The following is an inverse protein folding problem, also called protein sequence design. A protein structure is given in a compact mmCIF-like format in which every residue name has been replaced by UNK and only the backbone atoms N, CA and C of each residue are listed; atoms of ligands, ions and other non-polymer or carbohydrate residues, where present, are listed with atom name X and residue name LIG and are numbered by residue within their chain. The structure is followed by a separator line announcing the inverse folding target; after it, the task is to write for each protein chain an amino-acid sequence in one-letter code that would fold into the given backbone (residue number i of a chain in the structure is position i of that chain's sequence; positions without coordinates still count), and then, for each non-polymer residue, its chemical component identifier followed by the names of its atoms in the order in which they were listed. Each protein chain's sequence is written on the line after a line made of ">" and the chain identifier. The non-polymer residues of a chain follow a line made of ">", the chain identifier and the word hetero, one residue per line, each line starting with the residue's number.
data_IF_151982898506
#
_entry.id   IF_151982898506
#
_cell.length_a   1.000
_cell.length_b   1.000
_cell.length_c   1.000
_cell.angle_alpha   90.00
_cell.angle_beta   90.00
_cell.angle_gamma   90.00
#
_symmetry.space_group_name_H-M   'P 1'
#
loop_
_entity.id
_entity.type
_entity.pdbx_description
1 polymer ?
#
# COMPACT_ATOMS: atom_id res chain seq x y z
N UNK A 1 18.25 20.17 5.95
CA UNK A 1 18.12 19.74 5.68
C UNK A 1 17.84 18.81 5.47
N UNK A 2 16.82 18.55 5.14
CA UNK A 2 17.09 17.89 4.74
C UNK A 2 16.52 16.77 4.38
N UNK A 3 16.24 16.60 4.77
CA UNK A 3 15.89 15.93 5.03
C UNK A 3 14.51 15.64 4.68
N UNK A 4 13.69 15.91 4.76
CA UNK A 4 12.87 16.23 4.43
C UNK A 4 12.46 15.56 3.23
N UNK A 5 12.26 15.46 2.17
CA UNK A 5 11.45 14.55 1.64
C UNK A 5 11.88 13.42 2.06
N UNK A 6 12.72 13.15 2.62
CA UNK A 6 13.18 11.63 3.30
C UNK A 6 11.46 11.42 3.78
N UNK A 7 10.65 12.04 4.59
CA UNK A 7 9.67 11.70 4.97
C UNK A 7 8.57 11.40 3.90
N UNK A 8 8.56 11.64 3.16
CA UNK A 8 8.05 10.85 1.43
C UNK A 8 8.56 9.70 1.43
N UNK A 9 10.13 9.42 1.52
CA UNK A 9 10.27 8.64 1.19
C UNK A 9 9.94 7.21 1.89
N UNK A 10 9.67 7.55 3.38
CA UNK A 10 9.05 6.81 4.12
C UNK A 10 8.05 6.29 4.31
N UNK A 11 7.20 6.76 3.35
CA UNK A 11 5.57 6.56 3.00
C UNK A 11 5.18 5.69 1.95
N UNK A 12 6.74 6.11 0.58
CA UNK A 12 6.56 5.11 -0.64
C UNK A 12 6.85 3.52 0.09
N UNK A 13 5.97 2.91 -0.97
CA UNK A 13 6.31 1.41 -0.48
C UNK A 13 6.96 1.12 -2.27
N UNK A 14 7.82 0.04 -1.89
CA UNK A 14 7.87 -0.52 -3.27
C UNK A 14 7.30 -1.75 -3.58
N UNK A 15 7.16 -1.72 -5.01
CA UNK A 15 6.52 -2.42 -5.84
C UNK A 15 6.98 -4.40 -4.91
N UNK A 16 6.07 -5.03 -4.43
CA UNK A 16 6.39 -6.55 -3.80
C UNK A 16 6.26 -6.18 -2.56
N UNK A 17 6.19 -4.88 -1.74
CA UNK A 17 6.63 -5.07 -0.39
C UNK A 17 5.37 -5.62 -0.05
N UNK A 18 5.50 -6.01 0.81
CA UNK A 18 3.67 -6.98 1.77
C UNK A 18 3.42 -5.76 2.37
N UNK A 19 1.77 -5.66 2.34
CA UNK A 19 1.35 -4.69 2.84
C UNK A 19 0.20 -5.24 3.69
N UNK A 20 -0.43 -4.41 4.58
CA UNK A 20 -2.17 -4.15 5.09
C UNK A 20 -3.01 -3.50 4.67
N UNK A 21 -4.03 -3.54 4.24
CA UNK A 21 -5.13 -2.77 3.41
C UNK A 21 -6.05 -2.20 4.67
N UNK A 22 -6.42 -1.21 4.84
CA UNK A 22 -7.42 -0.77 5.11
C UNK A 22 -9.00 -0.79 4.64
N UNK A 23 -10.14 -1.79 5.31
CA UNK A 23 -11.16 -2.07 4.46
C UNK A 23 -12.03 -0.22 4.77
N UNK A 24 -12.99 0.06 3.88
CA UNK A 24 -13.60 1.01 3.90
C UNK A 24 -14.72 1.08 4.89
N UNK A 25 -15.78 0.10 5.58
CA UNK A 25 -16.60 -0.08 6.45
C UNK A 25 -15.92 0.38 7.62
N UNK A 26 -14.96 -0.96 8.10
CA UNK A 26 -14.74 -0.44 9.45
C UNK A 26 -13.77 0.03 9.61
N UNK A 27 -12.36 0.22 8.70
CA UNK A 27 -11.52 0.69 9.20
C UNK A 27 -10.38 -0.18 9.28
N UNK A 28 -10.97 -1.65 9.70
CA UNK A 28 -9.79 -2.63 9.74
C UNK A 28 -8.74 -3.08 8.73
N UNK A 29 -7.51 -3.40 9.44
CA UNK A 29 -6.78 -3.63 8.59
C UNK A 29 -6.70 -5.03 8.34
N UNK A 30 -6.31 -5.08 7.05
CA UNK A 30 -6.11 -7.20 6.73
C UNK A 30 -5.28 -7.22 5.97
N UNK A 31 -4.54 -8.40 6.45
CA UNK A 31 -2.83 -8.85 5.43
C UNK A 31 -3.42 -9.78 4.32
N UNK A 32 -2.40 -9.98 3.60
CA UNK A 32 -2.25 -10.49 2.78
C UNK A 32 -2.44 -9.99 1.82
N UNK A 33 -1.91 -8.77 1.18
CA UNK A 33 -1.52 -7.96 0.14
C UNK A 33 0.00 -7.72 -0.14
N UNK A 34 -0.03 -7.02 -1.49
CA UNK A 34 1.38 -6.64 -1.60
C UNK A 34 1.20 -5.59 -2.30
N UNK A 35 1.98 -4.45 -3.02
CA UNK A 35 2.33 -3.55 -3.56
C UNK A 35 2.25 -4.27 -5.17
N UNK A 36 1.24 -4.15 -5.92
CA UNK A 36 1.51 -4.40 -7.35
C UNK A 36 1.89 -3.91 -8.14
N UNK A 37 1.47 -2.06 -8.40
CA UNK A 37 2.30 -1.29 -8.94
C UNK A 37 2.08 0.08 -7.70
N UNK A 38 2.77 1.17 -8.07
CA UNK A 38 3.06 2.20 -7.81
C UNK A 38 2.67 3.39 -8.75
N UNK A 39 2.01 4.24 -8.67
CA UNK A 39 1.50 5.14 -9.49
C UNK A 39 1.76 6.79 -8.98
N UNK A 40 1.23 7.76 -9.50
CA UNK A 40 1.51 9.50 -9.44
C UNK A 40 0.59 9.82 -7.77
N UNK A 41 -0.52 9.07 -7.75
CA UNK A 41 -1.53 9.19 -7.01
C UNK A 41 -1.53 7.78 -5.55
N UNK A 42 -1.06 6.90 -6.06
CA UNK A 42 -1.49 5.84 -5.12
C UNK A 42 -0.60 4.60 -5.06
N UNK A 43 -1.49 3.71 -5.12
CA UNK A 43 -0.78 2.08 -5.11
C UNK A 43 -1.73 0.91 -5.74
N UNK A 44 -1.45 0.32 -6.39
CA UNK A 44 -2.60 -0.81 -6.91
C UNK A 44 -1.93 -1.99 -6.42
N UNK A 45 -2.78 -2.68 -5.45
CA UNK A 45 -2.55 -3.47 -4.79
C UNK A 45 -3.09 -5.11 -4.68
N UNK A 46 -2.22 -6.05 -5.15
CA UNK A 46 -2.03 -7.16 -4.70
C UNK A 46 -2.70 -8.29 -4.05
N UNK A 47 -3.86 -9.12 -4.27
CA UNK A 47 -4.11 -10.06 -3.48
C UNK A 47 -3.21 -11.10 -3.24
N UNK A 48 -2.28 -11.54 -2.40
CA UNK A 48 -1.70 -12.58 -2.21
C UNK A 48 -1.85 -13.94 -2.29
N UNK A 49 -3.17 -14.44 -1.98
CA UNK A 49 -3.65 -15.58 -2.02
C UNK A 49 -4.04 -16.36 -3.77
N UNK A 50 -4.52 -15.17 -4.36
CA UNK A 50 -4.56 -15.77 -5.51
C UNK A 50 -3.91 -15.20 -6.65
N UNK A 51 -3.34 -13.73 -6.28
CA UNK A 51 -2.24 -12.74 -6.81
C UNK A 51 -3.47 -12.28 -8.01
N UNK A 52 -4.54 -11.81 -7.33
CA UNK A 52 -5.28 -11.05 -8.30
C UNK A 52 -5.29 -9.16 -7.43
N UNK A 53 -5.16 -8.40 -8.80
CA UNK A 53 -4.59 -7.14 -8.72
C UNK A 53 -6.12 -6.86 -8.58
N UNK A 54 -6.22 -6.00 -6.90
CA UNK A 54 -7.72 -5.30 -7.11
C UNK A 54 -8.21 -3.60 -7.55
N UNK A 55 -9.77 -4.09 -8.18
CA UNK A 55 -9.69 -3.21 -9.29
C UNK A 55 -9.34 -1.60 -8.29
N UNK A 56 -9.02 -1.29 -7.68
CA UNK A 56 -9.12 0.17 -7.12
C UNK A 56 -7.78 0.37 -6.67
N UNK A 57 -7.71 1.92 -6.75
CA UNK A 57 -6.46 2.47 -6.45
C UNK A 57 -6.26 2.59 -4.69
N UNK A 58 -5.12 2.73 -3.87
CA UNK A 58 -5.37 3.13 -2.75
C UNK A 58 -4.37 4.12 -2.38
N UNK A 59 -4.33 5.01 -1.37
CA UNK A 59 -4.00 6.00 -1.08
C UNK A 59 -2.81 5.67 -0.30
N UNK A 60 -1.99 6.30 0.09
CA UNK A 60 -0.71 5.92 1.17
C UNK A 60 -1.19 6.11 2.70
N UNK A 61 -2.66 6.48 3.06
CA UNK A 61 -3.16 6.77 4.48
C UNK A 61 -4.10 5.32 4.21
N UNK A 62 -3.98 4.15 3.32
CA UNK A 62 -5.16 3.19 3.15
C UNK A 62 -4.63 2.27 3.28
N UNK A 63 -3.15 2.16 3.17
CA UNK A 63 -2.03 0.88 3.36
C UNK A 63 -0.78 0.91 4.42
N UNK A 64 -0.58 0.05 5.09
CA UNK A 64 0.44 0.26 5.40
C UNK A 64 1.51 -1.27 6.04
N UNK A 65 2.87 -1.05 5.79
CA UNK A 65 3.62 -2.23 5.71
C UNK A 65 3.20 -3.57 6.79
N UNK A 66 3.47 -4.48 6.20
CA UNK A 66 2.90 -5.92 7.12
C UNK A 66 4.38 -5.62 8.11
N UNK A 67 4.39 -5.52 9.40
CA UNK A 67 5.21 -6.04 10.53
C UNK A 67 5.17 -6.88 11.44
#
# INVERSE_FOLDING_TARGET
>A
MERFPDRSSLRDFAVGTAIEVRGHFRGEWSRGFAVAETTHDGYWVRRLSDRYVLPVEFSGHEIRETS
#
